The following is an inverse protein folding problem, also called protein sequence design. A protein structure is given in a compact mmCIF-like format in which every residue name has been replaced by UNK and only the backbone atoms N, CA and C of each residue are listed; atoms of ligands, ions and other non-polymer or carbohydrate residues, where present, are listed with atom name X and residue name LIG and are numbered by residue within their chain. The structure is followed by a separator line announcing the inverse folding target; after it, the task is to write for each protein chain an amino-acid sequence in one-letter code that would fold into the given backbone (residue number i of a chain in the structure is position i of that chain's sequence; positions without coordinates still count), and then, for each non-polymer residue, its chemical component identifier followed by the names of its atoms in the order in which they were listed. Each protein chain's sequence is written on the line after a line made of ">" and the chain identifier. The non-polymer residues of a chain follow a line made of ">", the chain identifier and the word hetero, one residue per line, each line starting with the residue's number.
data_IF_782182335876
#
_entry.id   IF_782182335876
#
_cell.length_a   1.000
_cell.length_b   1.000
_cell.length_c   1.000
_cell.angle_alpha   90.00
_cell.angle_beta   90.00
_cell.angle_gamma   90.00
#
_symmetry.space_group_name_H-M   'P 1'
#
loop_
_entity.id
_entity.type
_entity.pdbx_description
1 polymer ?
#
# COMPACT_ATOMS: atom_id res chain seq x y z
N UNK A 1 -18.09 14.01 15.87
CA UNK A 1 -16.66 14.11 15.29
C UNK A 1 -16.81 12.61 14.48
N UNK A 2 -17.18 12.23 13.47
CA UNK A 2 -16.14 10.96 12.59
C UNK A 2 -14.85 10.92 12.78
N UNK A 3 -14.11 10.54 13.23
CA UNK A 3 -13.13 10.09 13.21
C UNK A 3 -12.59 9.85 11.30
N UNK A 4 -12.04 10.69 10.77
CA UNK A 4 -11.70 9.94 8.92
C UNK A 4 -10.85 9.07 9.59
N UNK A 5 -11.15 7.97 9.04
CA UNK A 5 -9.85 6.53 8.96
C UNK A 5 -9.02 6.72 8.02
N UNK A 6 -8.13 7.50 8.03
CA UNK A 6 -7.17 7.41 6.91
C UNK A 6 -6.32 6.57 6.03
N UNK A 7 -6.45 5.26 7.48
CA UNK A 7 -5.30 4.15 7.56
C UNK A 7 -6.22 3.15 7.94
N UNK A 8 -6.52 1.59 7.08
CA UNK A 8 -7.27 0.66 7.17
C UNK A 8 -6.40 -0.34 6.97
N UNK A 9 -5.69 -1.43 7.95
CA UNK A 9 -5.83 -3.08 7.89
C UNK A 9 -7.00 -4.24 7.86
N UNK A 10 -7.00 -4.80 6.87
CA UNK A 10 -8.02 -5.64 6.84
C UNK A 10 -7.31 -7.43 7.05
N UNK A 11 -7.66 -7.96 8.13
CA UNK A 11 -6.94 -9.41 8.28
C UNK A 11 -7.64 -10.03 7.50
N UNK A 12 -7.45 -10.87 5.95
CA UNK A 12 -8.36 -12.02 5.07
C UNK A 12 -7.24 -12.12 4.40
N UNK A 13 -7.42 -13.59 3.84
CA UNK A 13 -6.81 -14.36 2.80
C UNK A 13 -6.53 -13.48 1.27
N UNK A 14 -7.36 -12.73 1.36
CA UNK A 14 -7.56 -12.07 -0.19
C UNK A 14 -7.64 -10.67 -0.28
N UNK A 15 -7.17 -9.68 -2.13
CA UNK A 15 -7.67 -8.34 -1.74
C UNK A 15 -9.15 -7.75 -1.49
N UNK A 16 -9.07 -6.92 -0.32
CA UNK A 16 -10.60 -6.73 -0.63
C UNK A 16 -10.96 -5.87 -1.57
N UNK A 17 -12.36 -6.38 -1.62
CA UNK A 17 -12.64 -5.48 -2.92
C UNK A 17 -13.14 -4.34 -2.89
N UNK A 18 -12.57 -3.68 -3.86
CA UNK A 18 -13.02 -1.99 -3.76
C UNK A 18 -13.42 -1.74 -4.98
N UNK A 19 -14.23 -0.67 -4.81
CA UNK A 19 -14.88 0.45 -5.98
C UNK A 19 -13.56 0.60 -7.01
N UNK A 20 -13.48 0.38 -8.33
CA UNK A 20 -12.04 0.15 -9.06
C UNK A 20 -12.33 2.04 -9.69
N UNK A 21 -13.17 2.79 -9.85
CA UNK A 21 -13.36 4.02 -10.35
C UNK A 21 -12.40 4.80 -9.57
N UNK A 22 -12.06 4.46 -8.78
CA UNK A 22 -11.09 6.08 -7.82
C UNK A 22 -9.82 5.17 -7.12
N UNK A 23 -9.72 3.87 -7.64
CA UNK A 23 -8.53 3.02 -7.13
C UNK A 23 -7.09 3.39 -7.90
N UNK A 24 -6.19 3.74 -6.81
CA UNK A 24 -4.92 3.12 -7.18
C UNK A 24 -4.44 2.36 -6.46
N UNK A 25 -4.06 0.75 -6.78
CA UNK A 25 -3.40 -0.28 -6.87
C UNK A 25 -2.45 -0.13 -6.81
N UNK A 26 -1.57 -0.22 -5.82
CA UNK A 26 -0.23 -0.34 -5.16
C UNK A 26 0.23 -1.87 -5.03
N UNK A 27 0.77 -2.63 -5.93
CA UNK A 27 1.12 -4.11 -5.56
C UNK A 27 2.49 -3.90 -5.42
N UNK A 28 3.02 -5.67 -5.28
CA UNK A 28 4.53 -5.84 -5.35
C UNK A 28 4.58 -6.30 -7.34
N UNK A 29 5.25 -5.66 -7.65
CA UNK A 29 5.37 -6.20 -8.92
C UNK A 29 6.66 -7.54 -9.37
N UNK A 30 5.98 -7.56 -10.77
CA UNK A 30 6.43 -9.61 -10.89
C UNK A 30 7.97 -9.38 -11.31
N UNK A 31 8.50 -8.25 -11.10
CA UNK A 31 10.37 -8.47 -11.13
C UNK A 31 10.58 -8.49 -10.17
N UNK A 32 11.12 -9.36 -9.28
CA UNK A 32 12.37 -9.27 -8.31
C UNK A 32 13.83 -9.81 -8.42
N UNK A 33 14.70 -8.58 -8.29
CA UNK A 33 15.63 -8.10 -8.25
C UNK A 33 16.63 -9.08 -7.11
N UNK A 34 18.21 -9.77 -7.06
CA UNK A 34 18.36 -10.11 -6.51
C UNK A 34 20.24 -9.51 -6.28
N UNK A 35 20.37 -8.73 -5.39
CA UNK A 35 21.92 -8.00 -5.28
C UNK A 35 23.20 -9.03 -4.83
N UNK A 36 22.69 -10.28 -4.56
CA UNK A 36 23.43 -10.91 -3.90
C UNK A 36 22.94 -11.35 -2.40
N UNK A 37 23.12 -10.48 -1.43
CA UNK A 37 22.58 -10.48 0.20
C UNK A 37 20.75 -10.50 0.16
N UNK A 38 20.65 -9.75 -1.01
CA UNK A 38 19.01 -9.35 -0.28
C UNK A 38 18.15 -9.67 -1.65
N UNK A 39 17.04 -9.91 -1.74
CA UNK A 39 15.91 -9.83 -2.56
C UNK A 39 14.59 -8.82 -2.54
N UNK A 40 14.66 -8.35 -3.59
CA UNK A 40 13.44 -7.52 -3.55
C UNK A 40 12.54 -7.54 -4.76
N UNK A 41 11.51 -7.25 -4.55
CA UNK A 41 10.60 -6.72 -5.56
C UNK A 41 9.96 -5.49 -5.84
N UNK A 42 10.19 -4.63 -7.31
CA UNK A 42 9.47 -3.79 -7.32
C UNK A 42 7.91 -3.11 -6.99
N UNK A 43 7.14 -2.10 -6.49
CA UNK A 43 5.95 -1.71 -6.40
C UNK A 43 5.46 -1.00 -7.89
N UNK A 44 4.66 -2.00 -8.29
CA UNK A 44 3.72 -1.48 -9.10
C UNK A 44 2.70 -0.44 -9.10
N UNK A 45 2.25 0.54 -9.34
CA UNK A 45 1.03 1.45 -9.69
C UNK A 45 0.47 0.93 -10.94
N UNK A 46 -1.14 0.55 -9.97
CA UNK A 46 -1.65 0.63 -10.86
C UNK A 46 -2.99 1.59 -11.22
N UNK A 47 -3.71 1.91 -12.08
CA UNK A 47 -4.41 2.68 -12.31
C UNK A 47 -5.43 2.61 -12.94
N UNK A 48 -6.82 3.18 -12.73
CA UNK A 48 -8.42 2.29 -13.54
C UNK A 48 -7.78 0.64 -14.37
N UNK A 49 -7.20 -0.16 -13.64
CA UNK A 49 -6.70 -1.55 -14.14
C UNK A 49 -5.34 -1.23 -15.31
N UNK A 50 -5.20 -0.32 -15.72
CA UNK A 50 -4.38 -0.05 -16.60
C UNK A 50 -2.82 0.29 -15.55
N UNK A 51 -1.68 -0.66 -16.19
CA UNK A 51 -0.38 -0.53 -15.16
C UNK A 51 0.48 0.50 -15.53
N UNK A 52 1.00 1.87 -14.88
CA UNK A 52 1.31 2.84 -15.26
C UNK A 52 2.74 2.82 -14.85
N UNK A 53 3.15 2.62 -13.62
CA UNK A 53 4.71 2.16 -13.70
C UNK A 53 4.94 1.01 -12.68
N UNK A 54 6.29 0.87 -12.49
CA UNK A 54 7.07 -0.02 -11.48
C UNK A 54 7.77 0.79 -10.88
N UNK A 55 8.39 0.82 -9.80
CA UNK A 55 9.18 1.70 -8.89
C UNK A 55 10.17 0.79 -8.45
N UNK A 56 11.71 0.81 -8.37
CA UNK A 56 12.75 -0.19 -7.47
C UNK A 56 12.63 0.71 -6.20
N UNK A 57 13.38 -0.62 -5.36
CA UNK A 57 13.92 -0.52 -3.71
C UNK A 57 14.20 1.16 -3.44
N UNK A 58 15.22 1.39 -4.64
CA UNK A 58 15.61 3.19 -4.45
C UNK A 58 14.60 4.27 -4.77
N UNK A 59 13.72 3.82 -5.73
CA UNK A 59 13.03 4.91 -6.29
C UNK A 59 11.77 5.02 -5.26
N UNK A 60 11.56 4.51 -4.43
CA UNK A 60 10.49 4.88 -3.13
C UNK A 60 9.98 5.58 -2.89
N UNK A 61 10.94 6.76 -2.91
CA UNK A 61 10.36 8.40 -2.68
C UNK A 61 9.84 8.74 -3.76
N UNK A 62 10.29 8.93 -5.45
CA UNK A 62 9.53 9.17 -6.41
C UNK A 62 7.92 7.76 -6.70
N UNK A 63 8.25 6.74 -5.89
CA UNK A 63 7.10 6.29 -6.22
C UNK A 63 5.49 7.25 -5.59
N UNK A 64 6.22 7.46 -4.10
CA UNK A 64 5.30 8.10 -2.84
C UNK A 64 5.27 9.14 -3.70
N UNK A 65 6.04 9.99 -4.26
CA UNK A 65 5.45 11.64 -4.86
C UNK A 65 4.45 11.38 -5.95
N UNK A 66 5.02 10.50 -7.36
CA UNK A 66 3.79 9.89 -8.28
C UNK A 66 2.60 9.12 -7.56
N UNK A 67 2.51 8.72 -6.62
CA UNK A 67 1.36 8.27 -5.66
C UNK A 67 0.44 9.77 -5.75
N UNK A 68 0.79 10.73 -4.85
CA UNK A 68 0.07 11.99 -4.74
C UNK A 68 -0.11 12.64 -6.47
N UNK A 69 -0.02 12.45 -6.88
CA UNK A 69 -0.06 12.86 -8.56
C UNK A 69 -1.53 12.27 -9.06
N UNK A 70 -1.76 10.98 -8.79
CA UNK A 70 -2.55 9.96 -9.62
C UNK A 70 -3.63 9.74 -8.70
N UNK A 71 -3.79 9.91 -7.09
CA UNK A 71 -5.14 9.62 -6.44
C UNK A 71 -5.99 10.39 -6.58
N UNK A 72 -7.04 10.12 -7.27
CA UNK A 72 -7.73 11.04 -7.74
C UNK A 72 -9.25 11.33 -6.29
N UNK A 73 -9.33 13.09 -6.60
CA UNK A 73 -10.22 13.59 -5.74
C UNK A 73 -11.20 12.25 -4.63
N UNK A 74 -11.06 12.10 -3.49
CA UNK A 74 -11.61 10.87 -2.73
C UNK A 74 -11.05 10.02 -3.07
N UNK A 75 -10.40 9.14 -3.53
CA UNK A 75 -9.38 8.42 -3.97
C UNK A 75 -9.15 6.98 -2.94
N UNK A 76 -9.54 5.91 -3.56
CA UNK A 76 -9.05 5.17 -2.31
C UNK A 76 -7.34 4.53 -2.95
N UNK A 77 -6.67 4.66 -1.94
CA UNK A 77 -5.13 3.66 -2.02
C UNK A 77 -5.29 2.40 -1.94
N UNK A 78 -5.54 1.32 -2.51
CA UNK A 78 -5.01 0.17 -2.12
C UNK A 78 -3.57 -0.56 -1.69
N UNK A 79 -2.81 -0.74 -0.90
CA UNK A 79 -1.79 -1.26 -1.18
C UNK A 79 -1.65 -2.86 -0.72
N UNK A 80 -0.85 -4.44 -1.58
CA UNK A 80 -0.68 -4.92 -1.55
C UNK A 80 -0.65 -5.85 -0.20
N UNK A 81 -0.82 -6.92 -0.20
CA UNK A 81 -0.66 -8.20 0.85
C UNK A 81 0.62 -7.76 2.02
N UNK A 82 0.35 -7.35 3.12
CA UNK A 82 1.78 -6.74 3.86
C UNK A 82 2.19 -8.50 4.17
N UNK A 83 1.65 -9.25 4.34
CA UNK A 83 2.36 -10.34 4.61
C UNK A 83 3.37 -10.94 3.58
N UNK A 84 3.07 -10.42 2.11
CA UNK A 84 3.76 -10.27 0.92
C UNK A 84 5.07 -9.44 0.48
N UNK A 85 4.45 -8.11 1.54
CA UNK A 85 5.61 -7.36 1.28
C UNK A 85 6.95 -7.94 2.09
N UNK A 86 6.53 -8.39 3.18
CA UNK A 86 7.55 -8.84 4.59
C UNK A 86 8.51 -9.54 4.27
N UNK A 87 8.35 -10.47 2.70
CA UNK A 87 8.99 -11.33 2.03
C UNK A 87 10.13 -10.47 1.31
N UNK A 88 9.54 -9.69 0.92
CA UNK A 88 10.93 -8.99 0.15
C UNK A 88 11.27 -7.82 0.35
N UNK A 89 10.57 -7.02 1.41
CA UNK A 89 10.93 -5.63 1.44
C UNK A 89 11.15 -5.42 3.38
N UNK A 90 12.08 -4.90 3.91
CA UNK A 90 12.04 -4.72 5.18
C UNK A 90 10.74 -3.68 5.83
N UNK A 91 10.45 -4.20 7.39
CA UNK A 91 9.80 -3.14 7.71
C UNK A 91 9.74 -1.99 8.02
N UNK A 92 11.31 -1.34 8.23
CA UNK A 92 10.98 0.14 7.66
C UNK A 92 10.60 0.57 6.88
N UNK A 93 11.17 0.16 5.25
CA UNK A 93 10.51 0.55 4.15
C UNK A 93 9.06 -0.12 3.91
N UNK A 94 8.13 -0.62 4.34
CA UNK A 94 6.89 -0.78 4.35
C UNK A 94 6.44 0.12 5.09
N UNK A 95 7.07 0.48 6.48
CA UNK A 95 5.91 1.45 7.08
C UNK A 95 6.30 2.43 6.31
N UNK A 96 7.58 3.28 5.63
CA UNK A 96 7.82 4.52 5.16
C UNK A 96 6.51 4.60 3.56
N UNK A 97 6.44 3.16 2.54
CA UNK A 97 5.80 2.83 1.91
C UNK A 97 4.45 3.03 2.44
N UNK A 98 3.91 2.68 3.43
CA UNK A 98 2.22 2.93 4.06
C UNK A 98 1.74 4.31 4.61
N UNK A 99 2.46 4.97 5.27
CA UNK A 99 2.73 6.31 4.93
C UNK A 99 2.97 7.12 4.19
N UNK A 100 3.34 7.26 3.71
CA UNK A 100 3.24 7.89 2.53
C UNK A 100 2.32 7.55 1.04
N UNK A 101 1.96 6.43 1.36
CA UNK A 101 0.61 6.43 0.95
C UNK A 101 -0.76 6.81 1.52
N UNK A 102 -0.45 6.35 2.77
CA UNK A 102 -2.01 7.16 3.63
C UNK A 102 -1.99 8.57 3.36
N UNK A 103 -0.44 9.66 3.27
CA UNK A 103 -0.48 10.84 3.17
C UNK A 103 -0.87 10.95 2.20
N UNK A 104 -0.94 10.37 0.31
CA UNK A 104 -1.19 10.61 -0.11
C UNK A 104 -2.77 10.31 -0.57
N UNK A 105 -3.26 9.40 -0.15
CA UNK A 105 -4.50 9.18 0.27
C UNK A 105 -5.18 10.18 0.68
N UNK A 106 -5.05 10.83 1.86
CA UNK A 106 -5.45 11.99 2.70
C UNK A 106 -5.75 12.99 1.94
N UNK A 107 -4.52 13.59 1.61
CA UNK A 107 -4.48 14.89 0.93
C UNK A 107 -5.53 15.01 -0.06
N UNK A 108 -5.31 13.75 -0.82
CA UNK A 108 -6.80 14.01 -1.87
C UNK A 108 -8.60 13.59 -1.18
N UNK A 109 -8.37 13.53 0.14
CA UNK A 109 -9.62 13.11 0.39
C UNK A 109 -9.96 11.33 0.87
N UNK A 110 -9.17 10.90 0.60
CA UNK A 110 -9.54 9.32 0.28
C UNK A 110 -8.86 8.88 1.20
N UNK A 111 -8.39 6.87 1.29
CA UNK A 111 -7.92 6.88 2.70
C UNK A 111 -6.94 5.54 1.72
N UNK A 112 -5.96 4.82 2.76
CA UNK A 112 -5.19 3.90 2.55
C UNK A 112 -6.02 2.62 3.04
N UNK A 113 -6.11 1.38 2.12
CA UNK A 113 -6.75 -0.12 2.73
C UNK A 113 -5.52 -0.99 2.23
N UNK A 114 -5.20 -1.53 3.25
CA UNK A 114 -4.34 -2.46 2.95
C UNK A 114 -4.60 -3.90 3.73
N UNK A 115 -4.10 -5.28 3.36
CA UNK A 115 -4.31 -6.16 4.35
C UNK A 115 -3.58 -7.07 4.37
N UNK A 116 -3.89 -8.26 5.56
CA UNK A 116 -2.89 -9.29 5.70
C UNK A 116 -3.69 -10.68 5.58
N UNK A 117 -3.52 -11.87 5.00
CA UNK A 117 -3.29 -13.15 5.75
C UNK A 117 -2.85 -13.71 7.43
N UNK A 118 -1.92 -12.82 7.58
CA UNK A 118 -1.46 -12.84 9.40
C UNK A 118 -2.03 -12.10 10.11
N UNK A 119 -1.99 -12.58 11.07
CA UNK A 119 -2.52 -11.66 12.40
C UNK A 119 -1.49 -10.78 12.46
N UNK A 120 -2.26 -9.04 12.79
CA UNK A 120 -0.99 -8.03 12.89
C UNK A 120 -0.57 -8.23 13.99
N UNK A 121 0.78 -7.80 14.45
CA UNK A 121 1.17 -7.57 15.58
C UNK A 121 0.68 -6.41 16.26
N UNK A 122 0.91 -6.19 17.75
CA UNK A 122 1.00 -4.93 18.40
C UNK A 122 1.04 -3.57 17.50
N UNK A 123 2.15 -3.40 17.12
CA UNK A 123 2.62 -2.53 16.75
C UNK A 123 2.25 -2.20 15.18
N UNK A 124 1.89 -2.67 14.77
CA UNK A 124 1.18 -2.95 13.44
C UNK A 124 -0.09 -2.10 13.58
N UNK A 125 -0.98 -2.86 14.39
CA UNK A 125 -2.65 -2.24 14.80
C UNK A 125 -2.19 -0.28 15.20
N UNK A 126 -0.82 0.24 15.73
CA UNK A 126 -1.17 1.25 16.17
C UNK A 126 -0.39 2.19 14.51
N UNK A 127 -0.53 2.14 13.73
CA UNK A 127 -0.50 2.40 12.09
C UNK A 127 -1.61 2.63 11.38
N UNK A 128 -2.70 2.05 12.27
CA UNK A 128 -3.67 1.78 11.40
C UNK A 128 -5.08 2.64 12.34
N UNK A 129 -6.10 3.65 11.32
CA UNK A 129 -6.84 4.03 11.73
C UNK A 129 -8.03 2.86 12.45
N UNK A 130 -7.99 1.80 12.05
CA UNK A 130 -9.05 0.58 11.73
C UNK A 130 -8.27 -0.60 11.86
N UNK A 131 -8.41 -1.42 12.46
CA UNK A 131 -8.32 -3.28 12.00
C UNK A 131 -9.54 -3.89 12.03
N UNK A 132 -10.01 -4.52 10.88
CA UNK A 132 -10.80 -5.11 10.31
C UNK A 132 -10.44 -6.42 11.10
N UNK A 133 -11.05 -7.36 11.23
CA UNK A 133 -11.10 -9.37 11.39
C UNK A 133 -12.01 -9.45 10.82
N UNK A 134 -11.52 -10.34 9.33
CA UNK A 134 -13.04 -10.99 8.49
C UNK A 134 -12.94 -12.46 9.01
#
# INVERSE_FOLDING_TARGET
>A
MTTDVDAVLVQRGSPPDLDAERLLDVRPGGGSTFDGDRRWASLSFVYDGVYARSYGRDDVVAALEAATGHVDDGGTVRLGNRSRLRFDWSETTIRTVERGLASAARESGGRLVTWTDEPPEPDDESLYDAVVRR
#
